data_IF_978490416411
#
_entry.id   IF_978490416411
#
_cell.length_a   1.000
_cell.length_b   1.000
_cell.length_c   1.000
_cell.angle_alpha   90.00
_cell.angle_beta   90.00
_cell.angle_gamma   90.00
#
_symmetry.space_group_name_H-M   'P 1'
#
loop_
_entity.id
_entity.type
_entity.pdbx_description
1 polymer ?
#
# COMPACT_ATOMS: atom_id res chain seq x y z
N UNK A 1 0.24 -19.81 3.17
CA UNK A 1 0.73 -18.32 3.76
C UNK A 1 0.46 -17.52 2.91
N UNK A 2 -0.10 -15.91 2.67
CA UNK A 2 0.15 -15.65 1.96
C UNK A 2 0.84 -14.35 1.36
N UNK A 3 1.43 -13.65 0.79
CA UNK A 3 2.01 -12.60 0.60
C UNK A 3 1.58 -11.45 0.45
N UNK A 4 1.65 -10.55 1.03
CA UNK A 4 0.96 -9.06 1.37
C UNK A 4 1.75 -8.03 0.74
N UNK A 5 1.36 -6.92 0.59
CA UNK A 5 2.26 -5.46 -0.18
C UNK A 5 1.28 -4.47 0.49
N UNK A 6 2.08 -3.56 1.36
CA UNK A 6 1.46 -2.39 1.81
C UNK A 6 1.77 -1.21 1.95
N UNK A 7 1.30 -0.42 1.19
CA UNK A 7 1.79 1.28 0.66
C UNK A 7 1.26 2.13 1.49
N UNK A 8 1.54 3.06 2.15
CA UNK A 8 1.86 4.53 2.74
C UNK A 8 1.79 5.28 2.49
N UNK A 9 0.99 6.22 2.25
CA UNK A 9 1.09 7.26 1.52
C UNK A 9 1.16 8.86 2.79
N UNK A 10 1.25 9.89 1.81
CA UNK A 10 1.29 11.01 2.53
C UNK A 10 -0.33 11.99 2.74
N UNK A 11 -1.05 10.75 3.52
CA UNK A 11 -2.21 11.29 3.68
C UNK A 11 -2.55 11.15 5.42
N UNK A 12 -3.56 11.68 5.93
CA UNK A 12 -3.87 12.03 7.18
C UNK A 12 -4.23 10.75 7.50
N UNK A 13 -3.77 9.73 8.74
CA UNK A 13 -4.39 9.09 9.33
C UNK A 13 -3.51 7.60 9.26
N UNK A 14 -1.80 8.06 9.60
CA UNK A 14 -0.72 7.30 9.91
C UNK A 14 -1.58 6.34 10.99
N UNK A 15 -2.20 6.94 11.73
CA UNK A 15 -3.03 5.72 13.24
C UNK A 15 -3.44 4.10 12.31
N UNK A 16 -3.71 4.45 11.25
CA UNK A 16 -4.50 3.16 10.81
C UNK A 16 -3.52 2.35 9.92
N UNK A 17 -2.96 2.82 9.34
CA UNK A 17 -1.40 2.43 8.45
C UNK A 17 -0.56 1.38 9.90
N UNK A 18 -0.66 2.22 11.11
CA UNK A 18 0.06 1.30 12.30
C UNK A 18 -1.05 0.15 12.82
N UNK A 19 -1.74 0.59 13.01
CA UNK A 19 -2.70 -0.28 13.46
C UNK A 19 -3.04 -1.48 12.07
N UNK A 20 -2.73 -1.35 11.18
CA UNK A 20 -3.28 -2.36 9.85
C UNK A 20 -1.16 -3.48 10.11
N UNK A 21 -0.34 -2.61 10.47
CA UNK A 21 0.81 -3.22 10.73
C UNK A 21 0.96 -3.93 11.62
N UNK A 22 0.72 -3.96 12.93
CA UNK A 22 0.46 -4.47 14.18
C UNK A 22 -0.27 -5.81 14.04
N UNK A 23 -1.22 -5.87 13.17
CA UNK A 23 -2.74 -6.84 12.79
C UNK A 23 -1.64 -7.65 12.31
N UNK A 24 -1.35 -7.03 10.91
CA UNK A 24 -0.21 -8.24 10.23
C UNK A 24 1.48 -8.75 10.95
N UNK A 25 1.76 -8.14 11.78
CA UNK A 25 2.61 -9.01 12.55
C UNK A 25 2.19 -9.92 13.68
N UNK A 26 0.65 -9.65 14.24
CA UNK A 26 0.02 -10.62 14.81
C UNK A 26 -0.27 -11.90 14.10
N UNK A 27 -0.71 -11.85 12.92
CA UNK A 27 -0.86 -13.11 12.09
C UNK A 27 0.23 -13.38 11.35
N UNK A 28 1.19 -13.16 11.43
CA UNK A 28 2.59 -14.36 10.93
C UNK A 28 2.62 -15.40 10.44
N UNK A 29 1.43 -15.97 11.17
CA UNK A 29 1.56 -17.54 10.88
C UNK A 29 0.87 -17.74 9.58
N UNK A 30 -0.20 -16.53 8.90
CA UNK A 30 -0.89 -16.27 7.85
C UNK A 30 0.12 -15.72 6.87
N UNK A 31 0.46 -14.84 7.20
CA UNK A 31 1.41 -13.88 6.16
C UNK A 31 2.88 -14.77 6.01
N UNK A 32 2.86 -15.06 4.92
CA UNK A 32 4.62 -15.57 4.31
C UNK A 32 5.51 -14.38 3.92
N UNK A 33 4.78 -13.44 3.69
CA UNK A 33 5.83 -11.90 2.99
C UNK A 33 5.39 -10.92 3.42
N UNK A 34 5.83 -10.01 3.87
CA UNK A 34 5.30 -8.71 4.39
C UNK A 34 5.81 -7.51 3.59
N UNK A 35 5.46 -7.14 2.49
CA UNK A 35 6.48 -5.81 1.41
C UNK A 35 5.75 -4.57 2.33
N UNK A 36 6.48 -3.69 2.77
CA UNK A 36 6.02 -2.27 2.95
C UNK A 36 6.71 -1.37 1.97
N UNK A 37 5.77 -0.45 1.38
CA UNK A 37 6.31 0.92 0.79
C UNK A 37 5.96 2.43 1.42
N UNK A 38 6.91 3.25 2.09
CA UNK A 38 5.95 4.61 1.93
C UNK A 38 6.51 5.55 1.21
N UNK A 39 5.84 6.49 0.77
CA UNK A 39 6.17 7.74 0.57
C UNK A 39 7.02 8.79 1.08
N UNK A 40 7.78 9.48 1.14
CA UNK A 40 8.68 10.13 1.87
C UNK A 40 7.69 11.10 3.06
N UNK A 41 6.72 11.52 2.49
CA UNK A 41 5.72 12.75 2.25
C UNK A 41 5.15 12.19 3.84
N UNK A 42 4.64 10.45 3.05
CA UNK A 42 3.90 9.18 4.56
C UNK A 42 5.01 9.37 5.73
N UNK A 43 6.47 9.41 5.72
CA UNK A 43 7.06 9.40 6.42
C UNK A 43 7.13 10.74 7.38
N UNK A 44 7.17 11.93 6.89
CA UNK A 44 7.02 12.95 7.26
C UNK A 44 5.13 13.35 8.48
N UNK A 45 4.23 12.64 7.81
CA UNK A 45 2.88 12.44 8.25
C UNK A 45 2.87 11.32 9.55
N UNK A 46 3.25 10.71 9.25
CA UNK A 46 3.27 9.54 10.45
C UNK A 46 4.31 10.34 11.39
N UNK A 47 5.23 11.06 11.18
CA UNK A 47 6.16 11.67 12.43
C UNK A 47 5.42 12.73 13.00
N UNK A 48 4.39 13.46 12.04
CA UNK A 48 3.75 14.30 12.48
C UNK A 48 2.76 14.09 13.36
N UNK A 49 1.51 12.90 12.89
CA UNK A 49 0.34 12.18 13.70
C UNK A 49 1.17 11.50 15.04
N UNK A 50 1.73 10.86 15.13
CA UNK A 50 2.29 9.63 16.00
C UNK A 50 3.69 9.94 16.77
N UNK A 51 3.89 10.93 16.76
CA UNK A 51 5.33 11.85 17.29
C UNK A 51 6.70 10.82 17.35
N UNK A 52 6.63 9.57 16.30
CA UNK A 52 7.36 8.52 16.49
C UNK A 52 7.92 8.09 15.14
N UNK A 53 8.84 6.96 14.98
CA UNK A 53 9.30 6.80 13.52
C UNK A 53 8.62 4.79 13.65
N UNK A 54 8.21 4.39 14.55
CA UNK A 54 8.50 3.04 14.89
C UNK A 54 7.65 2.23 13.77
N UNK A 55 7.13 3.12 12.46
CA UNK A 55 7.29 2.48 11.18
C UNK A 55 8.48 1.25 10.35
N UNK A 56 9.33 1.89 11.00
CA UNK A 56 10.59 1.17 10.77
C UNK A 56 10.92 -0.64 11.36
N UNK A 57 10.78 -0.39 12.93
CA UNK A 57 10.49 -1.33 13.51
C UNK A 57 9.40 -3.01 13.19
N UNK A 58 8.95 -2.54 12.22
CA UNK A 58 7.84 -3.80 11.65
C UNK A 58 8.51 -4.64 11.13
N UNK A 59 8.36 -5.83 10.97
CA UNK A 59 9.09 -7.36 10.76
C UNK A 59 8.14 -7.10 9.13
N UNK A 60 9.03 -6.82 7.86
CA UNK A 60 9.01 -6.62 6.65
C UNK A 60 9.72 -5.76 5.85
N UNK A 61 10.02 -6.32 4.46
CA UNK A 61 10.53 -5.78 3.49
C UNK A 61 10.41 -4.59 3.19
N UNK A 62 10.98 -3.07 3.69
CA UNK A 62 10.90 -2.32 3.36
C UNK A 62 11.31 -1.17 1.90
N UNK A 63 10.57 -0.91 1.03
CA UNK A 63 10.81 -0.20 -0.18
C UNK A 63 10.76 1.39 -0.16
N UNK A 64 11.28 1.54 -1.31
CA UNK A 64 11.07 3.19 -1.21
C UNK A 64 10.04 3.50 -3.04
N UNK A 65 9.39 4.30 -2.48
CA UNK A 65 8.31 4.82 -4.02
C UNK A 65 9.07 4.56 -5.62
N UNK A 66 10.55 5.00 -5.57
CA UNK A 66 11.75 4.96 -6.42
C UNK A 66 12.08 3.24 -6.92
N UNK A 67 11.66 2.65 -5.62
CA UNK A 67 12.08 1.16 -5.94
C UNK A 67 11.17 0.14 -7.08
N UNK A 68 11.71 0.60 -8.34
CA UNK A 68 10.60 -0.71 -9.08
C UNK A 68 11.45 -1.87 -9.38
N UNK A 69 12.54 -2.21 -8.46
CA UNK A 69 12.99 -3.75 -8.66
C UNK A 69 11.99 -4.51 -7.32
N UNK A 70 11.23 -3.98 -6.72
CA UNK A 70 10.26 -4.79 -5.48
C UNK A 70 9.24 -5.32 -6.24
N UNK A 71 9.30 -6.47 -5.66
CA UNK A 71 8.71 -7.82 -6.71
C UNK A 71 7.10 -7.99 -6.73
N UNK A 72 6.83 -6.86 -5.46
CA UNK A 72 5.21 -6.61 -5.73
C UNK A 72 5.07 -5.77 -7.35
N UNK A 73 6.21 -4.69 -7.90
CA UNK A 73 5.65 -4.09 -9.31
C UNK A 73 5.89 -4.69 -10.39
N UNK A 74 5.96 -6.01 -10.79
CA UNK A 74 6.21 -7.22 -11.61
C UNK A 74 5.20 -7.67 -11.25
N UNK A 75 4.44 -8.17 -12.40
CA UNK A 75 3.28 -9.16 -12.33
C UNK A 75 3.80 -10.45 -11.70
N UNK A 76 4.57 -10.43 -12.85
CA UNK A 76 5.07 -12.45 -11.74
C UNK A 76 5.09 -12.56 -10.43
N UNK A 77 5.25 -12.07 -9.82
CA UNK A 77 5.96 -11.99 -8.46
C UNK A 77 4.65 -12.25 -7.24
N UNK A 78 3.83 -12.93 -7.93
CA UNK A 78 2.44 -13.13 -7.11
C UNK A 78 2.08 -13.21 -5.91
N UNK A 79 1.82 -11.56 -5.39
CA UNK A 79 1.67 -11.27 -4.13
C UNK A 79 -0.32 -11.40 -4.22
N UNK A 80 -0.77 -12.15 -3.15
CA UNK A 80 -2.24 -12.25 -3.12
C UNK A 80 -3.08 -10.68 -3.02
N UNK A 81 -2.78 -9.74 -2.31
CA UNK A 81 -2.90 -8.53 -1.71
C UNK A 81 -2.23 -7.23 -1.80
N UNK A 82 -2.70 -6.20 -2.75
CA UNK A 82 -2.31 -4.96 -2.32
C UNK A 82 -2.52 -3.81 -1.31
N UNK A 83 -2.67 -3.65 -0.07
CA UNK A 83 -3.17 -2.71 0.61
C UNK A 83 -2.65 -1.65 0.31
N UNK A 84 -3.60 -0.39 0.42
CA UNK A 84 -2.59 1.62 0.29
C UNK A 84 -3.98 1.65 1.23
N UNK A 85 -2.70 2.68 2.46
CA UNK A 85 -3.44 3.15 3.77
C UNK A 85 -2.32 3.66 4.56
N UNK A 86 -2.46 5.03 5.02
CA UNK A 86 -3.81 5.52 4.36
C UNK A 86 -3.67 6.28 2.83
N UNK A 87 -4.88 6.25 2.06
CA UNK A 87 -5.07 6.97 0.74
C UNK A 87 -4.80 8.42 0.13
N UNK A 88 -3.81 9.07 -0.23
CA UNK A 88 -3.97 10.17 -0.32
C UNK A 88 -4.38 10.39 -1.82
N UNK A 89 -5.28 11.15 -1.87
CA UNK A 89 -6.03 11.79 -3.02
C UNK A 89 -5.32 12.07 -4.41
N UNK A 90 -4.36 12.51 -3.84
CA UNK A 90 -2.98 12.64 -5.53
C UNK A 90 -2.73 11.01 -5.50
N UNK A 91 -2.46 10.34 -4.96
CA UNK A 91 -2.59 8.80 -5.32
C UNK A 91 -3.40 8.30 -5.90
N UNK A 92 -4.71 8.46 -5.75
CA UNK A 92 -5.59 7.83 -5.65
C UNK A 92 -5.83 8.22 -7.22
N UNK A 93 -5.92 9.61 -7.67
CA UNK A 93 -6.02 10.80 -8.77
C UNK A 93 -4.95 10.03 -9.56
N UNK A 94 -3.73 9.54 -9.56
CA UNK A 94 -2.89 8.65 -9.89
C UNK A 94 -3.13 7.50 -10.81
N UNK A 95 -3.86 6.71 -9.90
CA UNK A 95 -4.13 4.86 -10.29
C UNK A 95 -5.59 5.37 -11.04
N UNK A 96 -6.31 6.08 -10.63
CA UNK A 96 -7.23 6.26 -11.74
C UNK A 96 -7.47 6.83 -13.25
N UNK A 97 -6.07 7.73 -13.35
CA UNK A 97 -5.60 8.30 -14.24
C UNK A 97 -4.72 6.95 -15.03
N UNK A 98 -4.43 5.98 -14.44
CA UNK A 98 -3.20 4.76 -15.08
C UNK A 98 -1.73 5.64 -14.85
N UNK A 99 -1.70 6.39 -14.51
CA UNK A 99 0.09 7.29 -14.53
C UNK A 99 0.58 6.37 -13.64
N UNK A 100 1.56 5.46 -13.72
CA UNK A 100 2.34 4.53 -12.88
C UNK A 100 3.60 5.16 -12.86
N UNK A 101 3.83 6.44 -12.43
CA UNK A 101 4.73 7.21 -12.02
C UNK A 101 5.86 6.61 -10.89
N UNK A 102 5.50 5.77 -9.59
CA UNK A 102 5.91 6.17 -8.50
C UNK A 102 5.72 4.08 -8.61
N UNK A 103 6.27 3.30 -7.69
CA UNK A 103 5.96 1.72 -7.16
C UNK A 103 4.51 1.20 -6.92
N UNK A 104 3.92 2.40 -5.69
CA UNK A 104 2.98 2.19 -5.67
C UNK A 104 1.80 1.92 -6.52
N UNK A 105 1.83 3.12 -7.45
CA UNK A 105 0.79 2.88 -8.88
C UNK A 105 0.81 2.30 -9.69
N UNK A 106 2.27 1.76 -9.58
CA UNK A 106 2.63 0.31 -10.71
C UNK A 106 2.01 -0.60 -10.13
N UNK A 107 2.58 -0.71 -8.83
CA UNK A 107 1.67 -2.30 -8.18
C UNK A 107 0.05 -2.28 -7.69
N UNK A 108 -0.20 -0.88 -8.01
CA UNK A 108 -2.00 -0.77 -8.10
C UNK A 108 -2.53 -0.90 -9.81
N UNK A 109 -1.78 -0.29 -10.54
CA UNK A 109 -1.68 -1.12 -12.22
C UNK A 109 -1.83 -2.65 -12.27
N UNK A 110 -0.53 -3.06 -11.97
CA UNK A 110 -0.29 -4.98 -11.89
C UNK A 110 -1.96 -5.00 -11.22
N UNK A 111 -1.79 -4.97 -10.26
CA UNK A 111 -3.56 -5.64 -9.05
C UNK A 111 -4.74 -5.57 -9.96
N UNK A 112 -4.84 -4.06 -10.30
CA UNK A 112 -6.71 -3.69 -10.84
C UNK A 112 -6.86 -4.80 -12.22
N UNK A 113 -6.00 -4.67 -13.17
CA UNK A 113 -6.64 -6.06 -14.23
C UNK A 113 -6.85 -7.16 -13.91
N UNK A 114 -6.11 -7.99 -12.42
CA UNK A 114 -5.25 -9.28 -12.38
C UNK A 114 -6.41 -9.54 -11.38
N UNK A 115 -8.11 -9.31 -11.21
CA UNK A 115 -8.73 -9.81 -10.41
C UNK A 115 -8.19 -10.02 -9.04
N UNK A 116 -7.34 -9.10 -8.18
CA UNK A 116 -6.50 -9.45 -7.02
C UNK A 116 -6.99 -8.48 -6.00
N UNK A 117 -7.50 -8.56 -4.60
CA UNK A 117 -8.21 -7.49 -3.64
C UNK A 117 -7.26 -6.06 -3.35
N UNK A 118 -7.25 -5.23 -4.05
CA UNK A 118 -6.69 -3.93 -3.88
C UNK A 118 -8.09 -3.17 -2.84
N UNK A 119 -7.08 -3.25 -1.83
CA UNK A 119 -7.77 -2.35 -0.73
C UNK A 119 -7.03 -0.64 -0.50
N UNK A 120 -8.02 0.24 -0.92
CA UNK A 120 -7.66 1.49 -0.76
C UNK A 120 -8.21 2.00 0.28
N UNK A 121 -8.27 2.53 1.42
CA UNK A 121 -8.25 3.22 2.69
C UNK A 121 -8.94 4.44 2.27
N UNK A 122 -9.96 5.25 1.90
CA UNK A 122 -10.53 6.55 1.22
C UNK A 122 -12.13 6.53 1.39
N UNK A 123 -12.93 7.10 1.41
CA UNK A 123 -14.33 7.22 1.19
C UNK A 123 -14.63 7.30 -0.16
N UNK A 124 -13.43 7.27 -1.18
CA UNK A 124 -14.28 7.53 -2.74
C UNK A 124 -13.29 5.93 -3.16
N UNK A 125 -12.50 4.88 -2.36
CA UNK A 125 -12.10 3.56 -2.81
C UNK A 125 -13.69 2.47 -3.29
N UNK A 126 -14.07 2.94 -2.54
CA UNK A 126 -15.41 1.95 -3.06
C UNK A 126 -16.03 2.10 -4.29
N UNK A 127 -15.98 3.40 -4.85
CA UNK A 127 -16.54 4.26 -5.74
C UNK A 127 -15.92 3.85 -7.10
N UNK A 128 -14.75 3.98 -7.26
CA UNK A 128 -14.19 3.34 -7.49
C UNK A 128 -13.94 2.16 -8.61
N UNK A 129 -13.75 0.71 -7.81
CA UNK A 129 -13.29 -0.28 -7.88
C UNK A 129 -14.91 -0.74 -8.66
N UNK A 130 -15.94 -0.25 -8.37
CA UNK A 130 -17.08 -0.10 -8.99
C UNK A 130 -17.54 0.45 -10.36
N UNK A 131 -17.00 1.66 -10.93
CA UNK A 131 -16.79 2.37 -11.86
C UNK A 131 -16.40 1.68 -13.05
N UNK A 132 -15.43 0.55 -13.24
CA UNK A 132 -14.79 0.09 -14.11
C UNK A 132 -15.09 -1.76 -14.40
N UNK A 133 -16.91 -1.65 -13.75
CA UNK A 133 -17.37 -3.32 -13.93
C UNK A 133 -18.94 -3.02 -14.54
N UNK A 134 -19.11 -1.08 -14.94
CA UNK A 134 -20.22 -1.21 -16.18
C UNK A 134 -19.43 -0.41 -17.10
#
# INVERSE_FOLDING_TARGET
MKKIAVAITGASGSVYAKLMLQKLAHLHEQVAELSIVMSDNAKEVWKTELQDESYSSFTGRYFTTKDFSAPFASGSARYDALIIIPCSMGTLGRIAAGMSNDLITRGADVFLPGQRPALLSGLFALQWCCRRRS
#
